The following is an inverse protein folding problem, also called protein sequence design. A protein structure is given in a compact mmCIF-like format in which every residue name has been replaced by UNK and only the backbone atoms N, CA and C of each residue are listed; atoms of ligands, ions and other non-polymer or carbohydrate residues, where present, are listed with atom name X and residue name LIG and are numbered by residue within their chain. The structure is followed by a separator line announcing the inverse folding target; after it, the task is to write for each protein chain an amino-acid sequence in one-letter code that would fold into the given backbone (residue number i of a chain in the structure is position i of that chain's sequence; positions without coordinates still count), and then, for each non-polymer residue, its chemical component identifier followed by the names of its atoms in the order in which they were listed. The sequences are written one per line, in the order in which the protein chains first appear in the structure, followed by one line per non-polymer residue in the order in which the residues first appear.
data_IF_916609251506
#
_entry.id   IF_916609251506
#
_cell.length_a   1.000
_cell.length_b   1.000
_cell.length_c   1.000
_cell.angle_alpha   90.00
_cell.angle_beta   90.00
_cell.angle_gamma   90.00
#
_symmetry.space_group_name_H-M   'P 1'
#
loop_
_entity.id
_entity.type
_entity.pdbx_description
1 polymer ?
#
# COMPACT_ATOMS: atom_id res chain seq x y z
N UNK A 1 14.37 -12.13 -27.63
CA UNK A 1 13.47 -12.34 -26.11
C UNK A 1 13.82 -13.24 -25.67
N UNK A 2 13.82 -14.54 -25.51
CA UNK A 2 13.98 -15.52 -24.82
C UNK A 2 15.10 -15.57 -24.09
N UNK A 3 16.38 -15.48 -24.40
CA UNK A 3 17.75 -15.32 -24.06
C UNK A 3 17.73 -14.40 -23.00
N UNK A 4 17.18 -12.83 -22.64
CA UNK A 4 17.20 -12.06 -22.05
C UNK A 4 16.20 -12.61 -20.41
N UNK A 5 15.27 -13.51 -20.69
CA UNK A 5 14.34 -13.80 -19.61
C UNK A 5 15.40 -15.04 -18.88
N UNK A 6 15.77 -15.67 -19.65
CA UNK A 6 16.87 -16.78 -19.16
C UNK A 6 17.64 -16.00 -18.38
N UNK A 7 18.49 -15.43 -18.80
CA UNK A 7 19.48 -14.24 -17.70
C UNK A 7 19.01 -13.53 -16.17
N UNK A 8 17.61 -13.31 -16.11
CA UNK A 8 17.02 -12.87 -15.26
C UNK A 8 16.45 -13.58 -14.47
N UNK A 9 16.20 -15.22 -14.62
CA UNK A 9 15.59 -16.62 -14.00
C UNK A 9 16.37 -16.52 -12.52
N UNK A 10 17.84 -16.42 -12.78
CA UNK A 10 18.06 -16.48 -11.34
C UNK A 10 18.40 -15.38 -10.49
N UNK A 11 17.90 -14.28 -10.85
CA UNK A 11 17.70 -12.85 -9.74
C UNK A 11 15.91 -13.82 -9.76
N UNK A 12 15.26 -13.88 -10.42
CA UNK A 12 13.66 -13.81 -9.94
C UNK A 12 13.67 -15.30 -8.67
N UNK A 13 14.84 -16.12 -8.76
CA UNK A 13 14.56 -17.13 -7.95
C UNK A 13 15.31 -16.93 -6.97
N UNK A 14 16.43 -15.89 -6.85
CA UNK A 14 16.39 -15.25 -5.13
C UNK A 14 15.56 -14.71 -4.83
N UNK A 15 14.60 -13.79 -5.19
CA UNK A 15 13.62 -12.85 -4.71
C UNK A 15 12.77 -13.77 -4.39
N UNK A 16 12.18 -14.72 -5.08
CA UNK A 16 11.28 -15.96 -4.61
C UNK A 16 10.96 -16.15 -3.30
N UNK A 17 11.98 -16.34 -2.28
CA UNK A 17 11.51 -16.46 -0.75
C UNK A 17 11.46 -15.33 -0.45
N UNK A 18 11.86 -13.98 -1.07
CA UNK A 18 11.77 -12.81 -0.29
C UNK A 18 10.12 -12.71 -0.88
N UNK A 19 9.73 -12.67 -1.58
CA UNK A 19 8.09 -12.84 -2.04
C UNK A 19 7.32 -13.49 -1.21
N UNK A 20 7.80 -14.61 -0.86
CA UNK A 20 6.88 -15.85 0.49
C UNK A 20 7.10 -14.94 1.78
N UNK A 21 8.29 -14.49 2.37
CA UNK A 21 8.31 -13.57 3.32
C UNK A 21 7.39 -12.60 3.60
N UNK A 22 7.27 -11.62 2.12
CA UNK A 22 6.46 -10.28 2.20
C UNK A 22 4.72 -10.79 2.09
N UNK A 23 4.38 -12.04 1.11
CA UNK A 23 3.59 -12.77 1.38
C UNK A 23 3.08 -13.29 2.99
N UNK A 24 4.06 -14.05 3.45
CA UNK A 24 3.78 -14.13 5.32
C UNK A 24 3.38 -12.51 6.06
N UNK A 25 3.96 -11.90 5.93
CA UNK A 25 3.97 -10.61 6.91
C UNK A 25 3.24 -9.21 5.40
N UNK A 26 2.11 -9.33 5.30
CA UNK A 26 1.44 -8.52 4.20
C UNK A 26 1.17 -7.29 4.97
N UNK A 27 1.09 -7.08 6.46
CA UNK A 27 1.46 -5.93 7.58
C UNK A 27 2.47 -4.79 6.64
N UNK A 28 3.98 -5.93 6.42
CA UNK A 28 5.00 -4.98 6.70
C UNK A 28 5.32 -4.84 5.06
N UNK A 29 4.31 -4.83 4.21
CA UNK A 29 3.72 -4.77 3.03
C UNK A 29 3.48 -3.26 2.48
N UNK A 30 2.61 -2.85 3.23
CA UNK A 30 2.38 -1.60 3.21
C UNK A 30 3.48 -0.57 3.72
N UNK A 31 3.83 -1.02 4.68
CA UNK A 31 4.90 -0.13 5.20
C UNK A 31 6.43 -0.21 3.94
N UNK A 32 6.63 -1.24 3.80
CA UNK A 32 7.76 -1.34 2.73
C UNK A 32 7.30 -0.73 1.34
N UNK A 33 6.28 -0.62 0.84
CA UNK A 33 5.86 0.21 -0.38
C UNK A 33 5.76 1.95 0.34
N UNK A 34 5.66 2.15 1.86
CA UNK A 34 5.77 3.53 1.84
C UNK A 34 6.81 3.85 1.83
N UNK A 35 7.98 3.47 2.40
CA UNK A 35 9.22 3.20 2.68
C UNK A 35 10.15 3.56 1.32
N UNK A 36 9.65 2.97 0.33
CA UNK A 36 9.95 3.00 -1.26
C UNK A 36 9.53 4.07 -1.45
N UNK A 37 8.50 3.84 -1.53
CA UNK A 37 7.96 5.48 -2.19
C UNK A 37 8.62 7.16 -1.94
N UNK A 38 8.69 6.80 -0.04
CA UNK A 38 9.49 7.58 0.28
C UNK A 38 10.89 7.88 -0.20
N UNK A 39 11.86 6.70 -0.02
CA UNK A 39 13.10 6.97 -0.74
C UNK A 39 13.27 7.61 -2.11
N UNK A 40 12.30 6.64 -2.59
CA UNK A 40 12.62 7.41 -4.79
C UNK A 40 11.49 8.59 -4.30
N UNK A 41 11.08 9.26 -3.57
CA UNK A 41 9.78 10.17 -4.32
C UNK A 41 10.72 11.26 -4.68
N UNK A 42 12.10 12.09 -3.97
CA UNK A 42 12.96 12.97 -5.49
C UNK A 42 13.02 12.73 -6.56
N UNK A 43 13.58 11.72 -6.69
CA UNK A 43 13.19 10.86 -8.44
C UNK A 43 12.18 11.05 -8.59
N UNK A 44 10.92 10.47 -8.31
CA UNK A 44 9.87 10.51 -9.27
C UNK A 44 9.76 11.87 -8.78
N UNK A 45 9.48 13.07 -7.96
CA UNK A 45 9.13 14.15 -8.33
C UNK A 45 10.26 15.25 -9.71
N UNK A 46 11.44 14.47 -9.39
CA UNK A 46 12.33 15.89 -10.40
C UNK A 46 11.90 14.63 -12.19
N UNK A 47 11.42 13.77 -12.23
CA UNK A 47 10.84 13.21 -13.55
C UNK A 47 9.80 13.71 -14.15
N UNK A 48 8.65 14.41 -13.37
CA UNK A 48 7.61 15.48 -13.64
C UNK A 48 7.84 16.39 -13.79
N UNK A 49 8.93 17.17 -12.60
CA UNK A 49 9.43 18.51 -12.89
C UNK A 49 11.11 18.52 -12.30
N UNK A 50 12.10 18.19 -13.60
CA UNK A 50 13.26 18.54 -13.68
C UNK A 50 13.76 19.66 -13.05
N UNK A 51 13.10 20.84 -12.37
CA UNK A 51 13.76 21.88 -12.03
C UNK A 51 13.05 21.80 -10.32
N UNK A 52 12.77 20.71 -9.92
CA UNK A 52 11.82 20.75 -8.42
C UNK A 52 13.41 20.22 -7.61
N UNK A 53 13.27 21.39 -6.72
CA UNK A 53 13.84 21.07 -5.53
C UNK A 53 13.63 19.74 -5.37
N UNK A 54 14.31 18.76 -4.23
CA UNK A 54 14.10 17.48 -3.69
C UNK A 54 13.19 17.82 -2.97
N UNK A 55 12.16 18.66 -2.36
CA UNK A 55 11.11 19.28 -1.14
C UNK A 55 10.25 20.08 -1.86
N UNK A 56 10.47 20.69 -3.28
CA UNK A 56 10.03 21.78 -3.20
C UNK A 56 8.93 21.28 -5.01
N UNK A 57 8.18 20.29 -5.01
CA UNK A 57 7.58 20.14 -6.43
C UNK A 57 6.21 20.56 -6.11
N UNK A 58 6.20 21.56 -5.37
CA UNK A 58 4.90 21.88 -5.11
C UNK A 58 3.26 20.82 -5.08
N UNK A 59 2.46 21.24 -5.86
CA UNK A 59 0.98 20.25 -5.08
C UNK A 59 0.96 18.85 -5.37
N UNK A 60 2.36 18.64 -6.31
CA UNK A 60 2.16 17.01 -6.82
C UNK A 60 2.59 16.36 -5.37
N UNK A 61 3.69 16.93 -4.84
CA UNK A 61 4.32 16.67 -3.61
C UNK A 61 3.67 15.88 -2.32
N UNK A 62 2.94 17.44 -2.04
CA UNK A 62 1.88 17.25 -1.18
C UNK A 62 0.93 15.78 -1.42
N UNK A 63 0.51 15.44 -2.69
CA UNK A 63 -0.48 14.28 -2.94
C UNK A 63 0.59 12.91 -2.55
N UNK A 64 1.50 12.99 -3.20
CA UNK A 64 2.64 11.84 -3.32
C UNK A 64 2.66 11.31 -1.55
N UNK A 65 3.30 12.64 -0.95
CA UNK A 65 3.44 12.52 0.94
C UNK A 65 2.22 12.01 1.63
N UNK A 66 1.05 12.36 0.90
CA UNK A 66 -0.32 11.79 1.29
C UNK A 66 -0.63 10.28 1.48
N UNK A 67 -0.09 9.81 0.14
CA UNK A 67 0.02 8.47 -0.19
C UNK A 67 0.79 7.51 0.57
N UNK A 68 2.05 8.07 0.77
CA UNK A 68 3.34 7.51 1.54
C UNK A 68 2.94 7.38 3.37
N UNK A 69 1.94 8.44 3.63
CA UNK A 69 1.43 8.27 4.73
C UNK A 69 0.27 7.60 4.97
N UNK A 70 -1.05 7.64 3.84
CA UNK A 70 -1.53 6.16 4.46
C UNK A 70 -1.00 5.15 4.24
N UNK A 71 -0.22 4.38 3.44
CA UNK A 71 0.55 3.27 3.40
C UNK A 71 1.51 3.36 4.54
N UNK A 72 2.05 3.76 5.06
CA UNK A 72 2.47 3.57 6.11
C UNK A 72 2.37 3.72 7.80
N UNK A 73 0.93 4.30 7.71
CA UNK A 73 -0.29 4.72 9.11
C UNK A 73 -1.25 3.18 9.47
N UNK A 74 -1.64 2.88 8.01
CA UNK A 74 -1.97 1.85 7.13
C UNK A 74 -1.61 0.13 8.07
N UNK A 75 -0.02 0.47 7.58
CA UNK A 75 0.75 -0.96 8.19
C UNK A 75 0.88 -0.74 9.47
N UNK A 76 1.40 0.48 10.59
CA UNK A 76 1.52 0.77 11.73
C UNK A 76 -0.18 -0.02 12.31
N UNK A 77 -1.34 0.31 12.19
CA UNK A 77 -2.66 0.14 11.79
C UNK A 77 -2.90 -1.35 12.63
N UNK A 78 -2.30 -2.20 11.16
CA UNK A 78 -2.85 -3.25 11.09
C UNK A 78 -2.00 -4.11 11.97
N UNK A 79 -0.24 -3.52 12.14
CA UNK A 79 0.70 -4.42 13.26
C UNK A 79 -0.18 -4.41 15.16
N UNK A 80 -0.72 -3.02 15.03
CA UNK A 80 -1.96 -2.66 16.41
C UNK A 80 -2.94 -3.48 16.46
N UNK A 81 -3.54 -3.87 15.46
CA UNK A 81 -4.97 -4.46 15.42
C UNK A 81 -4.83 -5.93 15.68
N UNK A 82 -3.29 -6.53 15.01
CA UNK A 82 -2.74 -7.78 15.56
C UNK A 82 -2.08 -8.00 16.52
N UNK A 83 -1.70 -6.80 17.22
CA UNK A 83 -1.36 -7.49 18.71
C UNK A 83 -2.46 -7.26 19.88
N UNK A 84 -3.21 -5.71 19.46
CA UNK A 84 -4.55 -5.94 20.37
C UNK A 84 -5.55 -6.71 20.65
N UNK A 85 -5.82 -6.91 19.16
CA UNK A 85 -6.92 -7.57 18.75
C UNK A 85 -6.72 -8.74 17.72
N UNK A 86 -5.93 -10.09 18.16
CA UNK A 86 -5.94 -11.00 16.73
C UNK A 86 -6.97 -11.60 16.35
N UNK A 87 -8.15 -11.33 17.24
CA UNK A 87 -9.83 -12.14 16.60
C UNK A 87 -10.31 -11.60 15.10
N UNK A 88 -10.45 -10.05 15.18
CA UNK A 88 -10.37 -9.08 14.27
C UNK A 88 -9.51 -9.56 13.00
N UNK A 89 -8.43 -9.80 12.96
CA UNK A 89 -7.05 -9.98 11.82
C UNK A 89 -7.30 -11.40 11.19
N UNK A 90 -7.62 -11.99 12.24
CA UNK A 90 -7.89 -13.43 11.82
C UNK A 90 -9.06 -13.81 10.90
N UNK A 91 -10.39 -13.12 11.14
CA UNK A 91 -11.98 -13.03 10.95
C UNK A 91 -11.37 -11.83 9.50
N UNK A 92 -10.47 -11.22 9.15
CA UNK A 92 -10.16 -10.21 8.22
C UNK A 92 -9.48 -11.47 7.19
N UNK A 93 -8.63 -12.17 7.63
CA UNK A 93 -7.75 -13.23 6.87
C UNK A 93 -8.36 -14.91 6.26
N UNK A 94 -9.08 -14.98 7.10
CA UNK A 94 -9.32 -16.39 6.88
C UNK A 94 -11.09 -16.07 6.40
N UNK A 95 -11.80 -15.19 6.86
CA UNK A 95 -13.61 -15.91 7.09
C UNK A 95 -14.18 -14.19 6.41
N UNK A 96 -13.45 -13.25 5.96
CA UNK A 96 -14.47 -12.19 5.02
C UNK A 96 -14.72 -12.49 3.90
N UNK A 97 -13.45 -13.18 3.34
CA UNK A 97 -13.97 -13.21 1.82
C UNK A 97 -15.05 -14.28 1.64
N UNK A 98 -15.41 -14.74 2.57
CA UNK A 98 -16.56 -15.96 2.44
C UNK A 98 -17.50 -15.37 2.84
N UNK A 99 -18.20 -14.86 3.48
CA UNK A 99 -19.18 -13.85 4.31
C UNK A 99 -18.71 -12.88 3.26
N UNK A 100 -18.29 -11.98 2.34
CA UNK A 100 -18.55 -11.19 1.85
C UNK A 100 -19.24 -11.73 0.44
N UNK A 101 -18.91 -12.99 0.31
CA UNK A 101 -19.71 -13.95 -0.90
C UNK A 101 -20.99 -14.11 -0.60
N UNK A 102 -21.18 -13.99 0.32
CA UNK A 102 -22.69 -14.93 0.59
C UNK A 102 -23.80 -13.60 0.82
N UNK A 103 -23.28 -11.95 0.84
CA UNK A 103 -24.03 -11.06 1.03
C UNK A 103 -24.70 -10.64 -0.05
N UNK A 104 -25.91 -9.61 -0.24
CA UNK A 104 -26.45 -9.22 -1.63
C UNK A 104 -25.45 -8.18 -2.25
N UNK A 105 -25.81 -8.45 -3.87
CA UNK A 105 -24.77 -7.46 -4.66
C UNK A 105 -24.90 -5.95 -3.68
N UNK A 106 -25.92 -5.62 -3.57
CA UNK A 106 -26.17 -4.13 -3.27
C UNK A 106 -25.85 -3.83 -1.50
N UNK A 107 -25.53 -4.53 -0.96
CA UNK A 107 -24.44 -4.64 0.25
C UNK A 107 -23.10 -4.60 -0.02
N UNK A 108 -22.67 -5.15 -1.06
CA UNK A 108 -21.37 -5.19 -1.73
C UNK A 108 -21.12 -4.13 -2.12
N UNK A 109 -21.94 -3.44 -3.16
CA UNK A 109 -21.47 -2.37 -3.81
C UNK A 109 -21.38 -1.34 -2.46
N UNK A 110 -22.27 -1.11 -1.55
CA UNK A 110 -22.16 -0.33 -0.20
C UNK A 110 -20.94 -0.24 0.42
N UNK A 111 -20.39 -1.37 0.73
CA UNK A 111 -19.18 -2.10 1.25
C UNK A 111 -18.06 -1.36 1.02
N UNK A 112 -17.62 -2.10 -1.00
CA UNK A 112 -17.00 -1.28 -1.48
C UNK A 112 -16.80 0.26 -1.45
N UNK A 113 -17.63 0.91 -1.89
CA UNK A 113 -18.24 2.20 -1.93
C UNK A 113 -17.41 3.00 -0.57
N UNK A 114 -18.16 2.46 0.47
CA UNK A 114 -17.47 3.20 1.89
C UNK A 114 -15.84 2.97 2.07
N UNK A 115 -15.47 1.50 1.86
CA UNK A 115 -13.96 1.63 1.89
C UNK A 115 -13.06 2.46 1.08
N UNK A 116 -13.86 2.74 -0.54
CA UNK A 116 -13.39 3.50 -1.29
C UNK A 116 -13.12 5.10 -0.60
N UNK A 117 -14.27 5.45 -0.25
CA UNK A 117 -14.45 6.47 0.61
C UNK A 117 -13.68 7.04 1.20
N UNK A 118 -14.16 6.35 2.44
CA UNK A 118 -12.59 6.10 3.73
C UNK A 118 -11.20 6.44 3.34
N UNK A 119 -10.87 5.47 2.31
CA UNK A 119 -9.49 5.68 1.66
C UNK A 119 -9.07 7.42 1.09
N UNK A 120 -10.17 7.64 0.47
CA UNK A 120 -9.74 8.78 -0.41
C UNK A 120 -10.00 10.45 0.51
N UNK A 121 -10.89 9.82 2.01
CA UNK A 121 -11.14 10.69 2.23
C UNK A 121 -9.31 10.95 3.49
N UNK A 122 -9.12 9.67 3.75
CA UNK A 122 -7.82 9.75 4.49
C UNK A 122 -6.50 10.48 3.87
N UNK A 123 -6.77 10.02 2.43
CA UNK A 123 -5.41 10.86 1.75
C UNK A 123 -6.02 12.40 1.76
N UNK A 124 -7.00 12.69 1.23
CA UNK A 124 -7.53 14.53 1.40
C UNK A 124 -7.22 15.11 3.08
N UNK A 125 -7.56 14.68 3.74
CA UNK A 125 -6.85 15.05 5.38
C UNK A 125 -5.43 14.90 5.63
N UNK A 126 -4.54 14.06 5.04
CA UNK A 126 -3.43 13.95 5.19
C UNK A 126 -2.59 15.31 3.84
N UNK A 127 -3.15 15.16 2.75
CA UNK A 127 -2.75 16.02 1.91
C UNK A 127 -3.21 17.71 2.60
N UNK A 128 -4.48 17.48 3.32
CA UNK A 128 -4.40 19.12 3.76
C UNK A 128 -3.53 19.12 5.13
N UNK A 129 -2.98 18.26 5.63
CA UNK A 129 -1.98 18.47 6.94
C UNK A 129 -0.83 18.74 6.18
N UNK A 130 -0.04 18.83 5.27
CA UNK A 130 0.95 18.83 4.51
C UNK A 130 1.18 19.79 3.50
#
# INVERSE_FOLDING_TARGET
MKKVIRWLQPIFDKFKPLWSYFKVWRELSSLAVGLILWIHSAVFLRWIDPTAGTYDAGVFQVYLFAIIGVFILHGIVRILMKLIWPTSEDYLDHHFRNDFNTITPWQKLKLSTFIFFAFLFAVALLARTL
#
